data_IF_162326210518
#
_entry.id   IF_162326210518
#
_cell.length_a   1.000
_cell.length_b   1.000
_cell.length_c   1.000
_cell.angle_alpha   90.00
_cell.angle_beta   90.00
_cell.angle_gamma   90.00
#
_symmetry.space_group_name_H-M   'P 1'
#
loop_
_entity.id
_entity.type
_entity.pdbx_description
1 polymer ?
#
# COMPACT_ATOMS: atom_id res chain seq x y z
N UNK A 1 7.26 -23.80 -17.16
CA UNK A 1 6.68 -22.57 -16.50
C UNK A 1 8.37 -21.99 -16.05
N UNK A 2 8.39 -20.63 -16.19
CA UNK A 2 9.78 -19.96 -15.66
C UNK A 2 9.67 -20.23 -14.48
N UNK A 3 11.26 -20.45 -13.69
CA UNK A 3 11.36 -20.89 -12.60
C UNK A 3 11.70 -18.99 -12.07
N UNK A 4 10.94 -18.45 -11.83
CA UNK A 4 11.47 -16.48 -12.09
C UNK A 4 10.32 -15.79 -11.54
N UNK A 5 8.94 -16.35 -11.48
CA UNK A 5 7.60 -16.01 -11.26
C UNK A 5 7.28 -16.19 -9.77
N UNK A 6 6.96 -14.96 -8.90
CA UNK A 6 6.58 -15.43 -7.69
C UNK A 6 5.22 -15.00 -7.44
N UNK A 7 4.07 -15.75 -7.16
CA UNK A 7 2.66 -15.74 -7.03
C UNK A 7 2.75 -15.66 -5.88
N UNK A 8 2.09 -15.04 -4.89
CA UNK A 8 1.71 -14.99 -3.47
C UNK A 8 1.10 -13.58 -2.68
N UNK A 9 0.43 -14.01 -1.53
CA UNK A 9 0.46 -12.94 -1.04
C UNK A 9 0.99 -12.13 0.36
N UNK A 10 0.77 -11.22 1.22
CA UNK A 10 1.58 -10.47 1.66
C UNK A 10 1.25 -9.11 2.33
N UNK A 11 1.92 -8.91 2.87
CA UNK A 11 1.79 -7.34 3.52
C UNK A 11 2.41 -6.35 3.09
N UNK A 12 2.33 -5.11 2.87
CA UNK A 12 3.01 -3.82 2.74
C UNK A 12 2.44 -2.84 3.64
N UNK A 13 3.98 -1.98 4.05
CA UNK A 13 3.16 -1.42 5.16
C UNK A 13 4.42 0.00 4.36
N UNK A 14 3.47 1.37 4.53
CA UNK A 14 3.79 3.00 4.24
C UNK A 14 3.33 3.53 5.01
N UNK A 15 4.09 4.75 5.34
CA UNK A 15 3.80 6.15 5.94
C UNK A 15 3.08 6.79 5.53
N UNK A 16 2.14 7.57 5.45
CA UNK A 16 1.39 8.48 4.31
C UNK A 16 0.24 9.16 5.07
N UNK A 17 -0.05 10.49 4.70
CA UNK A 17 -0.73 12.01 4.88
C UNK A 17 -2.20 11.48 4.67
N UNK A 18 -2.97 11.05 5.68
CA UNK A 18 -4.77 10.75 5.84
C UNK A 18 -5.45 12.20 5.89
N UNK A 19 -6.81 12.37 5.11
CA UNK A 19 -7.30 13.19 5.67
C UNK A 19 -8.94 12.09 5.55
N UNK A 20 -9.90 13.27 5.79
CA UNK A 20 -11.31 13.02 5.72
C UNK A 20 -11.35 13.38 3.93
N UNK A 21 -12.10 12.46 3.05
CA UNK A 21 -12.50 12.92 2.01
C UNK A 21 -13.52 14.11 1.87
N UNK A 22 -13.30 15.13 0.71
CA UNK A 22 -13.81 16.33 1.09
C UNK A 22 -15.28 16.21 -0.09
N UNK A 23 -15.15 15.07 -1.22
CA UNK A 23 -16.17 15.18 -2.06
C UNK A 23 -17.24 14.45 -1.78
N UNK A 24 -18.32 14.80 -2.64
CA UNK A 24 -19.50 14.15 -2.28
C UNK A 24 -19.98 12.55 -2.71
N UNK A 25 -19.83 11.75 -1.80
CA UNK A 25 -19.35 9.96 -2.14
C UNK A 25 -20.90 9.33 -1.41
N UNK A 26 -22.10 10.29 -1.14
CA UNK A 26 -23.12 9.74 -0.90
C UNK A 26 -23.73 8.80 -0.47
N UNK A 27 -22.63 8.77 0.82
CA UNK A 27 -22.90 7.61 1.73
C UNK A 27 -22.05 8.26 2.94
N UNK A 28 -22.64 7.72 4.56
CA UNK A 28 -22.61 8.74 5.89
C UNK A 28 -21.49 7.57 6.29
N UNK A 29 -19.98 7.34 5.90
CA UNK A 29 -19.49 6.84 6.87
C UNK A 29 -18.14 7.31 7.09
N UNK A 30 -17.01 6.78 7.67
CA UNK A 30 -16.06 7.43 8.17
C UNK A 30 -14.67 7.27 6.62
N UNK A 31 -14.42 7.78 5.84
CA UNK A 31 -13.71 7.73 4.73
C UNK A 31 -12.45 8.21 4.87
N UNK A 32 -11.43 7.76 4.77
CA UNK A 32 -10.38 8.67 4.53
C UNK A 32 -9.34 8.39 3.41
N UNK A 33 -8.55 9.28 2.79
CA UNK A 33 -8.37 9.44 1.12
C UNK A 33 -6.52 9.63 1.83
N UNK A 34 -5.55 9.19 0.86
CA UNK A 34 -4.21 9.90 1.34
C UNK A 34 -4.15 11.13 -0.17
N UNK A 35 -3.22 11.73 0.81
CA UNK A 35 -3.17 13.13 0.08
C UNK A 35 -2.06 12.99 -0.65
N UNK A 36 -0.96 12.05 -0.40
CA UNK A 36 0.21 12.04 -1.55
C UNK A 36 0.71 10.54 -1.94
N UNK A 37 0.48 9.78 -2.35
CA UNK A 37 0.46 8.52 -2.35
C UNK A 37 1.63 7.69 -2.86
N UNK A 38 2.83 8.51 -3.06
CA UNK A 38 4.37 8.17 -3.02
C UNK A 38 5.21 8.79 -2.14
N UNK A 39 5.32 9.49 -0.66
CA UNK A 39 6.50 10.28 -0.39
C UNK A 39 7.95 10.39 -0.71
N UNK A 40 7.99 11.07 -1.05
CA UNK A 40 9.80 11.50 -1.64
C UNK A 40 9.73 10.75 -2.97
N UNK A 41 8.36 10.59 -3.93
CA UNK A 41 8.71 10.47 -5.29
C UNK A 41 7.96 11.60 -5.59
N UNK A 42 8.77 12.63 -6.52
CA UNK A 42 7.85 13.91 -7.20
C UNK A 42 7.80 13.95 -8.48
N UNK A 43 7.82 12.84 -8.78
CA UNK A 43 7.74 12.56 -10.88
C UNK A 43 6.71 12.55 -11.28
N UNK A 44 5.06 13.50 -10.47
CA UNK A 44 3.98 14.12 -11.22
C UNK A 44 3.67 15.23 -10.77
N UNK A 45 4.27 16.45 -11.44
CA UNK A 45 3.44 17.19 -11.55
C UNK A 45 1.72 16.67 -12.00
N UNK A 46 1.03 16.50 -11.21
CA UNK A 46 -0.01 16.18 -10.45
C UNK A 46 -1.11 17.23 -11.08
N UNK A 47 -1.49 17.44 -12.15
CA UNK A 47 -3.30 18.20 -11.78
C UNK A 47 -3.91 18.19 -11.10
N UNK A 48 -4.49 18.76 -9.94
CA UNK A 48 -5.33 18.25 -9.18
C UNK A 48 -6.54 17.27 -9.25
N UNK A 49 -5.49 16.49 -8.75
CA UNK A 49 -5.87 14.89 -8.76
C UNK A 49 -7.70 14.62 -8.81
N UNK A 50 -8.50 14.73 -9.61
CA UNK A 50 -10.35 14.78 -9.56
C UNK A 50 -10.74 13.50 -8.92
N UNK A 51 -9.47 12.47 -8.76
CA UNK A 51 -9.85 11.64 -8.05
C UNK A 51 -8.89 10.73 -6.84
N UNK A 52 -9.43 9.60 -6.30
CA UNK A 52 -8.64 9.27 -5.55
C UNK A 52 -7.81 8.10 -5.54
N UNK A 53 -6.29 8.43 -5.18
CA UNK A 53 -5.43 7.18 -5.86
C UNK A 53 -5.57 5.61 -4.37
N UNK A 54 -5.98 6.46 -3.41
CA UNK A 54 -6.42 4.90 -2.13
C UNK A 54 -7.57 5.48 -1.44
N UNK A 55 -8.45 5.18 -1.10
CA UNK A 55 -9.83 5.46 -0.36
C UNK A 55 -9.48 4.43 0.99
N UNK A 56 -9.93 4.83 2.04
CA UNK A 56 -9.97 3.71 3.64
C UNK A 56 -11.40 4.01 4.10
N UNK A 57 -11.79 3.03 4.42
CA UNK A 57 -13.20 3.07 4.61
C UNK A 57 -13.36 2.14 6.07
N UNK A 58 -13.18 2.98 7.30
CA UNK A 58 -13.25 2.11 8.43
C UNK A 58 -14.09 1.61 9.41
N UNK A 59 -13.48 0.22 9.56
CA UNK A 59 -14.44 -0.59 9.52
C UNK A 59 -15.36 -0.33 11.29
N UNK A 60 -16.26 -0.96 11.17
CA UNK A 60 -16.78 -0.77 12.77
C UNK A 60 -16.53 -1.93 13.91
N UNK A 61 -15.55 -2.80 13.01
CA UNK A 61 -15.23 -4.35 14.24
C UNK A 61 -13.99 -4.99 12.61
N UNK A 62 -13.94 -6.04 13.53
CA UNK A 62 -12.71 -7.10 12.60
C UNK A 62 -13.78 -7.53 11.66
N UNK A 63 -12.82 -7.62 10.47
CA UNK A 63 -13.68 -8.50 9.85
C UNK A 63 -12.47 -9.21 9.06
N UNK A 64 -12.73 -11.08 9.21
CA UNK A 64 -12.07 -12.02 8.36
C UNK A 64 -11.32 -11.36 6.80
N UNK A 65 -9.70 -11.23 6.69
CA UNK A 65 -9.24 -10.65 5.31
C UNK A 65 -9.60 -11.09 4.10
N UNK A 66 -10.03 -12.82 4.85
CA UNK A 66 -10.96 -14.21 3.17
C UNK A 66 -12.15 -13.64 3.17
N UNK A 67 -12.86 -13.07 3.95
CA UNK A 67 -14.33 -12.91 3.79
C UNK A 67 -14.63 -11.60 3.06
N UNK A 68 -13.99 -10.23 3.22
CA UNK A 68 -13.36 -8.94 2.62
C UNK A 68 -13.15 -9.50 1.36
N UNK A 69 -12.41 -10.25 0.97
CA UNK A 69 -11.65 -10.31 -0.71
C UNK A 69 -12.85 -11.08 -1.30
N UNK A 70 -13.38 -12.29 -0.73
CA UNK A 70 -14.64 -12.62 -0.98
C UNK A 70 -16.32 -11.94 -1.62
N UNK A 71 -16.38 -10.99 -0.54
CA UNK A 71 -17.13 -9.68 -0.86
C UNK A 71 -16.27 -9.07 -1.90
N UNK A 72 -15.38 -8.83 -1.91
CA UNK A 72 -14.23 -7.46 -3.19
C UNK A 72 -15.00 -8.51 -4.12
N UNK A 73 -14.71 -9.88 -4.16
CA UNK A 73 -14.89 -10.38 -5.44
C UNK A 73 -16.02 -10.62 -6.43
N UNK A 74 -17.15 -11.00 -5.42
CA UNK A 74 -18.50 -10.31 -5.85
C UNK A 74 -19.20 -9.00 -6.32
N UNK A 75 -18.85 -8.07 -5.11
CA UNK A 75 -19.37 -6.75 -5.73
C UNK A 75 -18.95 -6.78 -7.37
N UNK A 76 -17.43 -6.89 -7.50
CA UNK A 76 -17.00 -6.99 -8.86
C UNK A 76 -17.49 -7.77 -10.28
N UNK A 77 -18.68 -8.34 -9.40
CA UNK A 77 -19.32 -9.38 -10.69
C UNK A 77 -20.84 -8.36 -10.56
N UNK A 78 -21.15 -7.29 -10.38
CA UNK A 78 -21.98 -6.46 -10.42
C UNK A 78 -22.26 -5.53 -10.97
N UNK A 79 -21.01 -4.96 -10.35
CA UNK A 79 -20.70 -3.63 -10.77
C UNK A 79 -20.33 -3.22 -12.21
N UNK A 80 -20.60 -2.39 -13.23
CA UNK A 80 -20.23 -1.93 -14.29
C UNK A 80 -18.68 -1.41 -14.75
N UNK A 81 -17.77 -1.28 -13.27
CA UNK A 81 -16.76 -0.45 -13.38
C UNK A 81 -15.47 -1.29 -12.37
N UNK A 82 -14.50 -0.81 -12.84
CA UNK A 82 -12.96 -2.23 -11.66
C UNK A 82 -12.71 -1.42 -10.85
N UNK A 83 -12.75 -1.96 -9.52
CA UNK A 83 -11.81 -1.49 -8.74
C UNK A 83 -11.19 -2.31 -7.82
N UNK A 84 -10.39 -2.03 -6.72
CA UNK A 84 -9.77 -3.71 -6.00
C UNK A 84 -10.05 -2.90 -4.70
N UNK A 85 -10.66 -3.85 -3.99
CA UNK A 85 -9.99 -3.44 -2.40
C UNK A 85 -9.67 -4.45 -1.58
N UNK A 86 -9.09 -4.01 -0.34
CA UNK A 86 -8.17 -5.05 0.17
C UNK A 86 -8.18 -4.81 2.05
N UNK A 87 -8.60 -5.40 2.61
CA UNK A 87 -8.15 -5.69 4.05
C UNK A 87 -6.67 -5.01 4.73
N UNK A 88 -6.83 -3.92 5.58
CA UNK A 88 -5.87 -3.34 6.06
C UNK A 88 -5.68 -3.00 7.23
N UNK A 89 -4.93 -1.96 8.23
CA UNK A 89 -4.99 -1.24 9.03
C UNK A 89 -4.45 -0.08 8.85
N UNK A 90 -4.63 1.06 9.86
CA UNK A 90 -4.17 2.32 9.88
C UNK A 90 -3.68 2.81 11.49
N UNK A 91 -2.75 3.41 11.46
CA UNK A 91 -2.44 4.15 12.96
C UNK A 91 -3.44 4.99 12.73
N UNK A 92 -4.58 5.30 13.70
CA UNK A 92 -5.58 6.59 13.62
C UNK A 92 -5.99 6.49 15.00
N UNK A 93 -5.93 7.68 15.51
CA UNK A 93 -5.62 8.28 16.60
C UNK A 93 -4.43 7.55 18.04
N UNK A 94 -4.91 6.87 19.07
CA UNK A 94 -3.74 5.98 19.86
C UNK A 94 -4.10 4.58 19.39
N UNK A 95 -4.50 4.61 18.21
CA UNK A 95 -4.64 2.94 18.08
C UNK A 95 -4.66 2.88 16.74
N UNK A 96 -5.18 1.68 16.84
CA UNK A 96 -4.59 0.39 15.04
C UNK A 96 -6.76 0.36 14.84
N UNK A 97 -6.63 0.99 13.54
CA UNK A 97 -8.14 1.12 13.32
C UNK A 97 -7.52 0.03 11.57
N UNK A 98 -8.59 -0.96 11.73
CA UNK A 98 -9.21 -2.19 10.88
C UNK A 98 -9.71 -0.92 9.35
N UNK A 99 -9.71 -1.36 8.56
CA UNK A 99 -10.25 -0.83 6.92
C UNK A 99 -9.72 -1.64 5.94
N UNK A 100 -11.33 -1.19 5.31
CA UNK A 100 -10.84 -1.75 3.67
C UNK A 100 -10.45 -0.61 2.71
N UNK A 101 -8.95 -0.64 2.30
CA UNK A 101 -8.33 0.16 1.36
C UNK A 101 -9.31 -0.14 0.05
N UNK A 102 -9.51 0.55 -0.57
CA UNK A 102 -9.76 0.81 -2.52
C UNK A 102 -8.84 1.63 -2.84
N UNK A 103 -8.69 0.92 -4.30
CA UNK A 103 -7.56 1.37 -4.92
C UNK A 103 -8.32 1.69 -6.59
N UNK A 104 -8.77 2.83 -7.11
CA UNK A 104 -9.10 3.06 -8.44
C UNK A 104 -11.09 3.11 -8.13
N UNK A 105 -11.26 2.92 -7.08
CA UNK A 105 -12.34 3.76 -6.64
C UNK A 105 -12.96 5.27 -7.01
N UNK A 106 -13.87 5.62 -7.80
CA UNK A 106 -14.33 6.85 -8.41
C UNK A 106 -15.28 7.30 -6.71
N UNK A 107 -15.09 8.76 -6.85
CA UNK A 107 -16.21 9.29 -5.57
C UNK A 107 -17.14 8.42 -5.98
N UNK A 108 -18.04 9.06 -7.05
CA UNK A 108 -19.42 8.67 -7.38
C UNK A 108 -19.76 7.52 -7.41
N UNK A 109 -19.08 6.44 -7.67
CA UNK A 109 -19.16 4.88 -7.42
C UNK A 109 -18.77 4.70 -5.59
N UNK A 110 -18.57 5.57 -4.84
CA UNK A 110 -18.29 4.97 -3.79
C UNK A 110 -19.41 4.46 -2.74
N UNK A 111 -20.47 5.19 -2.93
CA UNK A 111 -21.84 4.77 -2.07
C UNK A 111 -22.64 3.65 -2.52
N UNK A 112 -22.95 3.65 -3.80
CA UNK A 112 -22.78 2.26 -4.52
C UNK A 112 -22.09 0.79 -3.73
N UNK A 113 -20.68 1.18 -3.80
CA UNK A 113 -20.12 0.08 -3.25
C UNK A 113 -19.89 -0.65 -1.66
N UNK A 114 -20.34 0.87 -1.07
CA UNK A 114 -20.16 1.09 0.22
C UNK A 114 -21.88 0.22 0.87
N UNK A 115 -22.34 0.41 -0.12
CA UNK A 115 -24.33 -0.07 0.57
C UNK A 115 -23.85 -1.56 -0.14
N UNK A 116 -23.34 -2.28 -1.09
CA UNK A 116 -23.00 -3.57 -1.39
C UNK A 116 -22.08 -4.41 -0.16
N UNK A 117 -21.10 -3.37 0.18
CA UNK A 117 -20.48 -4.00 1.49
C UNK A 117 -21.13 -4.36 2.67
N UNK A 118 -22.20 -3.22 3.13
CA UNK A 118 -23.06 -3.21 4.21
C UNK A 118 -24.19 -4.68 4.05
N UNK A 119 -24.65 -4.89 2.52
CA UNK A 119 -25.70 -5.93 2.47
C UNK A 119 -24.68 -7.19 2.90
N UNK A 120 -23.76 -7.78 2.71
CA UNK A 120 -23.05 -8.42 3.54
C UNK A 120 -22.44 -8.47 5.33
N UNK A 121 -23.15 -7.69 5.29
CA UNK A 121 -22.85 -7.38 7.08
C UNK A 121 -21.52 -6.81 7.54
N UNK A 122 -20.79 -6.07 6.34
CA UNK A 122 -19.41 -5.41 6.99
C UNK A 122 -20.23 -3.73 7.17
N UNK A 123 -19.47 -3.58 8.32
CA UNK A 123 -20.29 -2.46 8.96
C UNK A 123 -19.21 -1.50 8.94
N UNK A 124 -19.24 -0.23 8.81
CA UNK A 124 -18.27 1.32 8.66
C UNK A 124 -18.71 1.87 10.05
N UNK A 125 -17.97 2.70 10.42
CA UNK A 125 -17.87 3.72 11.14
C UNK A 125 -18.39 4.69 10.79
N UNK A 126 -19.19 5.77 11.15
CA UNK A 126 -19.94 6.88 10.86
C UNK A 126 -19.25 7.97 10.89
N UNK A 127 -19.28 8.48 9.33
CA UNK A 127 -18.69 10.06 9.21
C UNK A 127 -18.19 10.98 10.11
N UNK A 128 -16.97 11.57 10.40
CA UNK A 128 -16.59 12.37 11.29
C UNK A 128 -15.34 13.46 10.34
N UNK A 129 -15.22 14.85 10.37
CA UNK A 129 -14.01 15.09 9.78
C UNK A 129 -13.11 14.70 10.62
N UNK A 130 -12.00 14.70 10.17
CA UNK A 130 -10.71 14.34 9.97
C UNK A 130 -9.50 15.43 9.37
N UNK A 131 -8.70 15.87 10.31
CA UNK A 131 -7.49 17.12 9.55
C UNK A 131 -6.74 15.98 9.14
N UNK A 132 -5.73 16.60 8.39
CA UNK A 132 -4.48 15.51 7.90
C UNK A 132 -4.06 15.49 8.91
N UNK A 133 -3.20 14.19 8.42
CA UNK A 133 -2.88 13.70 10.07
C UNK A 133 -1.69 12.36 9.22
N UNK A 134 -0.69 12.22 9.71
CA UNK A 134 0.57 11.08 9.36
C UNK A 134 0.19 9.55 10.39
N UNK A 135 0.14 8.98 9.29
CA UNK A 135 -0.42 7.08 9.77
C UNK A 135 0.28 6.51 8.76
N UNK A 136 0.68 5.22 9.59
CA UNK A 136 1.21 3.94 9.30
C UNK A 136 0.10 3.21 8.94
N UNK A 137 0.23 2.64 7.45
CA UNK A 137 -1.10 1.98 7.15
C UNK A 137 -0.47 0.44 6.20
N UNK A 138 -0.63 -0.46 6.59
CA UNK A 138 -0.63 -2.39 6.26
C UNK A 138 -1.86 -2.90 5.40
N UNK A 139 -1.52 -2.80 4.46
CA UNK A 139 -2.66 -3.67 3.21
C UNK A 139 -2.11 -4.99 3.19
N UNK A 140 -3.28 -6.01 3.28
CA UNK A 140 -2.75 -7.13 2.93
C UNK A 140 -3.02 -7.29 1.28
N UNK A 141 -2.13 -7.63 0.16
CA UNK A 141 -1.96 -7.31 -1.61
C UNK A 141 -2.01 -9.04 -1.99
N UNK A 142 -2.67 -9.26 -2.70
CA UNK A 142 -1.86 -10.37 -4.30
C UNK A 142 -0.44 -9.71 -4.58
N UNK A 143 0.48 -10.42 -4.62
CA UNK A 143 2.31 -10.10 -5.02
C UNK A 143 1.89 -10.72 -6.28
N UNK A 144 2.74 -10.47 -7.87
CA UNK A 144 2.86 -11.04 -9.03
C UNK A 144 4.09 -10.59 -9.20
N UNK A 145 5.19 -11.38 -8.82
CA UNK A 145 6.50 -10.55 -9.09
C UNK A 145 7.52 -11.13 -9.94
N UNK A 146 8.59 -10.95 -10.31
CA UNK A 146 9.54 -11.38 -11.22
C UNK A 146 10.95 -11.52 -10.80
N UNK A 147 11.53 -12.26 -10.42
CA UNK A 147 13.19 -12.29 -10.09
C UNK A 147 13.76 -11.69 -11.11
N UNK A 148 14.56 -10.48 -10.95
CA UNK A 148 15.43 -10.23 -12.08
C UNK A 148 16.97 -10.72 -11.94
N UNK A 149 17.17 -10.55 -10.15
CA UNK A 149 18.60 -10.73 -9.75
C UNK A 149 18.51 -11.53 -8.40
N UNK A 150 19.35 -11.94 -8.28
CA UNK A 150 19.72 -12.77 -6.37
C UNK A 150 19.03 -12.57 -5.79
N UNK A 151 18.09 -10.78 -5.21
CA UNK A 151 17.72 -10.08 -4.58
C UNK A 151 17.24 -9.08 -4.59
N UNK A 152 17.21 -9.13 -5.93
CA UNK A 152 16.15 -8.17 -7.07
C UNK A 152 14.61 -8.35 -7.42
N UNK A 153 13.72 -8.00 -7.18
CA UNK A 153 12.60 -8.48 -7.73
C UNK A 153 11.57 -7.16 -8.44
N UNK A 154 11.02 -7.24 -9.92
CA UNK A 154 10.24 -6.64 -10.43
C UNK A 154 8.75 -6.72 -10.08
N UNK A 155 7.55 -6.21 -9.81
CA UNK A 155 6.29 -5.91 -10.01
C UNK A 155 6.23 -6.25 -11.45
N UNK A 156 4.94 -7.21 -11.57
CA UNK A 156 4.01 -7.42 -12.21
C UNK A 156 2.97 -6.72 -12.20
N UNK A 157 2.40 -5.82 -11.41
CA UNK A 157 0.97 -5.67 -10.95
C UNK A 157 1.02 -4.27 -11.20
N UNK A 158 2.24 -3.22 -10.65
CA UNK A 158 2.60 -1.96 -10.42
C UNK A 158 3.64 -1.21 -11.15
N UNK A 159 3.20 -0.87 -12.61
CA UNK A 159 4.68 -0.56 -12.87
C UNK A 159 5.51 0.53 -12.20
N UNK A 160 7.27 0.61 -12.89
CA UNK A 160 7.94 1.37 -12.04
C UNK A 160 8.21 0.71 -10.31
N UNK A 161 7.99 -0.46 -9.65
CA UNK A 161 7.55 -1.15 -8.26
C UNK A 161 8.45 -2.19 -8.57
N UNK A 162 9.77 -2.01 -7.83
CA UNK A 162 10.41 -3.18 -7.24
C UNK A 162 11.02 -3.31 -5.96
N UNK A 163 11.43 -4.72 -6.07
CA UNK A 163 11.25 -5.26 -4.61
C UNK A 163 13.32 -5.69 -3.88
N UNK A 164 13.36 -4.95 -2.97
CA UNK A 164 14.90 -5.60 -2.54
C UNK A 164 14.33 -6.52 -1.31
N UNK A 165 15.49 -7.63 -1.84
CA UNK A 165 15.04 -8.37 -0.60
C UNK A 165 16.27 -8.28 0.30
N UNK A 166 15.79 -8.36 1.79
CA UNK A 166 16.91 -7.95 3.01
C UNK A 166 16.62 -9.28 3.53
N UNK A 167 17.60 -9.40 4.40
CA UNK A 167 17.52 -10.58 5.69
C UNK A 167 17.24 -10.61 6.88
N UNK A 168 16.62 -9.31 6.93
CA UNK A 168 16.20 -8.71 8.67
C UNK A 168 14.67 -8.27 8.07
N UNK A 169 13.82 -8.62 9.76
CA UNK A 169 12.89 -8.24 9.85
C UNK A 169 12.92 -6.61 10.65
N UNK A 170 12.25 -5.80 9.87
CA UNK A 170 12.44 -4.41 10.60
C UNK A 170 11.03 -3.56 11.10
N UNK A 171 11.14 -2.90 12.05
CA UNK A 171 9.85 -2.07 12.29
C UNK A 171 10.11 -1.23 11.12
N UNK A 172 9.03 -0.30 11.72
CA UNK A 172 8.66 0.43 10.54
C UNK A 172 9.63 2.30 11.33
N UNK A 173 10.39 2.13 12.39
CA UNK A 173 11.04 3.36 13.05
C UNK A 173 12.62 3.06 12.52
N UNK A 174 13.02 2.01 12.31
CA UNK A 174 14.11 1.37 12.08
C UNK A 174 14.47 1.48 10.50
N UNK A 175 13.37 1.30 9.76
CA UNK A 175 13.00 1.12 8.52
C UNK A 175 13.47 3.12 8.06
N UNK A 176 12.35 3.60 8.43
CA UNK A 176 12.50 5.11 7.86
C UNK A 176 13.52 5.54 8.33
N UNK A 177 13.97 5.33 9.30
CA UNK A 177 15.77 6.03 9.93
C UNK A 177 16.72 5.91 8.96
N UNK A 178 16.77 4.17 8.37
CA UNK A 178 17.50 3.55 7.44
C UNK A 178 17.23 4.42 5.83
N UNK A 179 16.03 4.36 5.35
CA UNK A 179 15.57 5.22 4.08
C UNK A 179 15.80 6.37 3.84
N UNK A 180 16.13 7.18 4.99
CA UNK A 180 15.92 8.53 5.16
C UNK A 180 17.71 8.81 5.12
N UNK A 181 18.33 8.23 5.86
CA UNK A 181 19.93 8.28 5.54
C UNK A 181 20.29 8.02 4.52
N UNK A 182 19.41 6.38 3.50
CA UNK A 182 19.94 6.04 1.83
C UNK A 182 19.83 7.46 1.35
N UNK A 183 18.51 8.13 1.56
CA UNK A 183 18.31 8.95 0.50
C UNK A 183 18.92 10.41 0.44
N UNK A 184 19.68 10.74 1.63
CA UNK A 184 20.65 11.78 1.74
C UNK A 184 21.97 11.40 1.38
N UNK A 185 21.90 10.23 0.74
CA UNK A 185 23.44 9.67 0.15
C UNK A 185 23.62 9.50 -0.93
N UNK A 186 22.46 9.75 -2.17
CA UNK A 186 21.51 9.39 -3.20
C UNK A 186 21.72 10.82 -4.37
N UNK A 187 22.56 10.99 -5.35
CA UNK A 187 22.37 11.99 -6.31
C UNK A 187 20.83 11.94 -6.40
N UNK A 188 20.36 10.87 -7.05
CA UNK A 188 18.97 10.66 -7.33
C UNK A 188 17.81 10.17 -6.30
N UNK A 189 17.99 10.91 -5.32
CA UNK A 189 17.27 10.47 -3.99
C UNK A 189 15.38 10.19 -4.83
N UNK A 190 14.87 10.69 -6.01
CA UNK A 190 13.64 10.81 -5.89
C UNK A 190 13.34 9.50 -6.09
N UNK A 191 12.38 8.64 -5.10
CA UNK A 191 11.80 7.00 -4.82
C UNK A 191 11.07 7.36 -3.35
N UNK A 192 10.18 6.67 -3.84
CA UNK A 192 9.20 6.69 -2.63
C UNK A 192 9.47 4.64 -1.98
N UNK A 193 9.54 4.46 -0.65
CA UNK A 193 10.01 3.35 -0.04
C UNK A 193 9.03 2.68 0.65
N UNK A 194 8.68 1.47 0.68
CA UNK A 194 7.62 1.01 1.39
C UNK A 194 8.44 -0.52 2.27
N UNK A 195 8.14 -1.01 3.58
CA UNK A 195 8.02 -2.43 3.92
C UNK A 195 7.13 -3.00 3.23
N UNK A 196 7.66 -4.59 2.75
CA UNK A 196 6.91 -5.82 2.29
C UNK A 196 7.44 -6.98 2.97
N UNK A 197 6.19 -7.75 2.92
CA UNK A 197 6.66 -9.03 3.76
C UNK A 197 5.92 -10.24 3.12
N UNK A 198 6.27 -11.62 2.08
CA UNK A 198 5.25 -11.92 1.25
C UNK A 198 5.92 -13.55 2.04
N UNK A 199 4.83 -14.24 1.44
CA UNK A 199 4.79 -15.59 2.08
C UNK A 199 5.78 -16.60 1.01
N UNK A 200 6.46 -17.48 1.06
CA UNK A 200 6.74 -18.51 0.39
C UNK A 200 7.15 -19.81 0.39
N UNK A 201 7.38 -20.69 0.19
CA UNK A 201 7.21 -22.29 0.28
C UNK A 201 8.49 -22.49 1.51
N UNK A 202 9.56 -21.41 2.02
CA UNK A 202 10.33 -21.36 3.23
C UNK A 202 10.06 -20.75 4.17
N UNK A 203 8.65 -19.66 4.17
CA UNK A 203 8.17 -19.66 5.30
C UNK A 203 7.83 -17.71 4.68
N UNK A 204 8.52 -16.59 5.30
CA UNK A 204 8.40 -15.23 5.34
C UNK A 204 9.93 -14.70 4.46
N UNK A 205 9.22 -14.12 3.41
CA UNK A 205 10.48 -12.94 2.76
C UNK A 205 10.17 -11.95 2.85
N UNK A 206 11.50 -11.12 3.91
CA UNK A 206 11.28 -9.63 3.80
C UNK A 206 11.95 -8.87 2.48
N UNK A 207 11.23 -7.63 2.33
CA UNK A 207 11.57 -6.91 0.94
C UNK A 207 11.30 -5.43 1.18
N UNK A 208 12.37 -4.58 0.89
CA UNK A 208 12.27 -3.21 0.69
C UNK A 208 11.27 -2.70 -0.72
N UNK A 209 9.90 -2.56 -1.20
CA UNK A 209 9.41 -1.99 -1.79
C UNK A 209 10.28 -0.73 -2.40
N UNK A 210 10.51 -0.62 -3.59
CA UNK A 210 11.10 0.76 -3.93
C UNK A 210 10.08 1.14 -4.81
N UNK A 211 9.37 2.24 -5.00
CA UNK A 211 8.61 2.66 -6.58
C UNK A 211 9.60 4.14 -6.95
N UNK A 212 10.25 4.06 -8.20
CA UNK A 212 10.38 4.99 -8.69
C UNK A 212 10.20 4.38 -10.59
N UNK A 213 9.50 5.59 -11.42
CA UNK A 213 9.24 5.27 -12.62
C UNK A 213 10.47 4.96 -13.69
N UNK A 214 12.02 5.77 -13.03
CA UNK A 214 12.89 5.79 -13.74
C UNK A 214 14.27 5.02 -13.43
N UNK A 215 13.78 4.10 -12.28
CA UNK A 215 14.65 3.27 -11.48
C UNK A 215 14.93 2.27 -12.43
N UNK A 216 16.71 2.31 -12.63
CA UNK A 216 17.78 1.58 -13.10
C UNK A 216 18.02 0.48 -12.60
N UNK A 217 18.73 -1.07 -12.92
CA UNK A 217 19.62 -1.71 -12.14
C UNK A 217 20.54 -1.04 -10.98
N UNK A 218 21.74 0.12 -11.55
CA UNK A 218 22.62 0.39 -10.78
C UNK A 218 21.89 1.67 -9.73
N UNK A 219 20.82 2.36 -9.45
CA UNK A 219 20.11 2.93 -8.53
C UNK A 219 19.95 1.81 -7.45
N UNK A 220 19.16 0.64 -7.85
CA UNK A 220 18.36 -0.80 -7.35
C UNK A 220 19.64 -0.98 -6.60
N UNK A 221 20.44 -0.97 -7.07
CA UNK A 221 21.51 -2.26 -6.37
C UNK A 221 22.27 -1.28 -5.61
N UNK A 222 22.58 0.34 -5.44
CA UNK A 222 22.97 0.72 -4.79
C UNK A 222 22.00 1.16 -3.45
N UNK A 223 21.52 1.42 -3.90
CA UNK A 223 20.16 1.22 -2.81
C UNK A 223 20.10 -0.10 -1.79
N UNK A 224 19.86 -0.85 -2.36
CA UNK A 224 20.11 -2.18 -2.12
C UNK A 224 21.20 -2.53 -1.08
N UNK A 225 22.20 -2.24 -1.31
CA UNK A 225 23.97 -2.08 -0.57
C UNK A 225 24.32 -1.15 0.27
N UNK A 226 23.29 0.20 0.40
CA UNK A 226 23.28 0.97 1.27
C UNK A 226 21.94 -0.03 2.43
N UNK A 227 21.00 -0.48 2.36
CA UNK A 227 20.21 -0.99 3.20
C UNK A 227 20.80 -2.53 3.65
N UNK A 228 21.78 -2.99 3.10
CA UNK A 228 22.64 -4.65 3.97
C UNK A 228 23.77 -4.13 4.63
N UNK A 229 24.45 -2.76 4.50
CA UNK A 229 25.45 -2.04 4.80
C UNK A 229 24.46 -1.28 6.39
N UNK A 230 23.73 -0.57 6.40
CA UNK A 230 22.76 -0.30 7.45
C UNK A 230 22.12 -1.60 8.32
N UNK A 231 21.71 -2.75 7.74
CA UNK A 231 20.95 -3.77 8.83
C UNK A 231 22.50 -4.50 9.25
N UNK A 232 23.60 -4.45 8.72
CA UNK A 232 24.90 -5.11 9.20
C UNK A 232 25.36 -4.37 10.80
N UNK A 233 24.86 -2.90 10.99
CA UNK A 233 25.42 -2.43 12.02
C UNK A 233 24.38 -2.36 12.96
N UNK A 234 22.96 -2.96 12.85
CA UNK A 234 21.93 -3.21 13.89
C UNK A 234 22.58 -3.96 15.01
#
# INVERSE_FOLDING_TARGET
MSQNIIQTVGTLIKKETLASVQDEMNCNILMLESQQPFPGYHGLTVPELQEPDSLFALTSGEFNSEFIIRTVHNINKEVAFNFSATPGTIQFKNGLSEVIRFKGLLYKNVGEVITKFSNTGIGFKKHRAISPYSSIIKVRKFFKVEKIDSRLFKDLIDEGTHYLQIPAFLDWDAFETMTNAIKYNLQNNNFDAALTSVYYEKGVMDLIRIYDAEADKEKLNFILDKYMEAINRL
#
